data_IF_535967739416
#
_entry.id   IF_535967739416
#
_cell.length_a   1.000
_cell.length_b   1.000
_cell.length_c   1.000
_cell.angle_alpha   90.00
_cell.angle_beta   90.00
_cell.angle_gamma   90.00
#
_symmetry.space_group_name_H-M   'P 1'
#
loop_
_entity.id
_entity.type
_entity.pdbx_description
1 polymer ?
#
# COMPACT_ATOMS: atom_id res chain seq x y z
N UNK A 1 -12.82 -11.56 -2.65
CA UNK A 1 -12.90 -11.27 -4.00
C UNK A 1 -11.14 -11.15 -3.91
N UNK A 2 -10.12 -11.03 -4.69
CA UNK A 2 -8.72 -10.48 -4.31
C UNK A 2 -8.69 -9.26 -4.22
N UNK A 3 -7.76 -8.13 -3.28
CA UNK A 3 -7.89 -6.83 -2.99
C UNK A 3 -7.33 -6.10 -4.28
N UNK A 4 -7.52 -5.12 -5.18
CA UNK A 4 -6.69 -4.24 -5.87
C UNK A 4 -4.71 -4.24 -5.28
N UNK A 5 -4.05 -4.83 -6.09
CA UNK A 5 -2.66 -5.01 -5.14
C UNK A 5 -2.14 -3.38 -6.24
N UNK A 6 -1.49 -2.55 -5.39
CA UNK A 6 -0.31 -1.62 -5.73
C UNK A 6 0.94 -1.52 -4.97
N UNK A 7 2.11 -1.72 -5.93
CA UNK A 7 2.97 -2.21 -6.06
C UNK A 7 4.07 -0.89 -5.47
N UNK A 8 5.07 -0.43 -4.66
CA UNK A 8 5.92 0.74 -4.60
C UNK A 8 6.82 0.37 -4.72
N UNK A 9 7.14 1.65 -5.18
CA UNK A 9 8.65 1.76 -5.58
C UNK A 9 9.46 3.26 -5.39
N UNK A 10 9.72 3.49 -6.90
CA UNK A 10 10.77 4.80 -6.71
C UNK A 10 10.10 6.54 -6.90
N UNK A 11 8.47 6.52 -7.30
CA UNK A 11 8.16 7.45 -7.63
C UNK A 11 7.43 7.96 -5.63
N UNK A 12 7.29 9.32 -6.45
CA UNK A 12 6.99 10.13 -5.14
C UNK A 12 5.53 9.54 -4.24
N UNK A 13 5.65 9.41 -3.01
CA UNK A 13 4.27 8.84 -2.23
C UNK A 13 2.97 9.40 -3.11
N UNK A 14 2.81 10.40 -2.86
CA UNK A 14 1.69 11.05 -3.57
C UNK A 14 1.29 10.39 -4.98
N UNK A 15 1.94 10.05 -5.90
CA UNK A 15 1.41 9.09 -6.94
C UNK A 15 0.99 7.58 -6.69
N UNK A 16 1.26 6.93 -5.63
CA UNK A 16 0.83 6.08 -5.46
C UNK A 16 -0.63 6.50 -4.68
N UNK A 17 -0.39 7.16 -3.44
CA UNK A 17 -1.68 7.29 -2.55
C UNK A 17 -3.17 8.14 -3.58
N UNK A 18 -2.67 8.90 -4.85
CA UNK A 18 -3.45 8.61 -5.76
C UNK A 18 -4.44 8.10 -6.66
N UNK A 19 -3.11 6.46 -6.39
CA UNK A 19 -3.81 5.30 -7.05
C UNK A 19 -4.03 4.60 -6.22
N UNK A 20 -3.91 4.41 -4.70
CA UNK A 20 -5.02 3.93 -3.90
C UNK A 20 -6.12 4.71 -3.90
N UNK A 21 -6.46 6.44 -3.65
CA UNK A 21 -7.70 6.90 -4.03
C UNK A 21 -8.29 6.30 -5.05
N UNK A 22 -7.83 6.55 -6.41
CA UNK A 22 -8.64 5.80 -7.66
C UNK A 22 -9.26 4.33 -7.47
N UNK A 23 -8.17 3.26 -6.47
CA UNK A 23 -9.03 1.80 -6.52
C UNK A 23 -10.50 2.16 -5.87
N UNK A 24 -10.43 2.64 -4.60
CA UNK A 24 -11.54 2.73 -3.59
C UNK A 24 -12.60 4.03 -4.24
N UNK A 25 -12.67 4.67 -5.28
CA UNK A 25 -13.12 5.43 -6.53
C UNK A 25 -13.84 4.37 -7.68
N UNK A 26 -13.17 3.50 -7.77
CA UNK A 26 -13.82 2.54 -8.75
C UNK A 26 -14.35 1.28 -7.96
N UNK A 27 -15.32 1.80 -6.68
CA UNK A 27 -15.44 0.86 -5.59
C UNK A 27 -14.75 -0.42 -5.14
N UNK A 28 -13.63 -0.59 -4.94
CA UNK A 28 -12.53 -1.31 -4.05
C UNK A 28 -13.35 -1.86 -2.94
N UNK A 29 -13.63 -2.39 -2.58
CA UNK A 29 -13.66 -2.27 -0.62
C UNK A 29 -12.68 -2.64 -0.14
N UNK A 30 -11.54 -3.55 -0.49
CA UNK A 30 -9.84 -3.19 -0.15
C UNK A 30 -8.90 -3.23 -1.07
N UNK A 31 -8.05 -2.27 -0.68
CA UNK A 31 -6.30 -2.05 -1.58
C UNK A 31 -5.67 -2.66 -0.98
N UNK A 32 -4.51 -3.58 -0.99
CA UNK A 32 -3.12 -4.15 -1.06
C UNK A 32 -2.10 -3.00 -1.39
N UNK A 33 -1.26 -3.07 -0.24
CA UNK A 33 -0.12 -1.56 -0.51
C UNK A 33 1.09 -2.97 -0.41
N UNK A 34 2.11 -3.19 -1.58
CA UNK A 34 3.06 -3.57 -1.62
C UNK A 34 4.49 -3.38 -1.61
N UNK A 35 5.32 -3.17 -0.78
CA UNK A 35 6.38 -2.57 -0.83
C UNK A 35 7.96 -3.71 -0.42
N UNK A 36 8.59 -3.55 -0.81
CA UNK A 36 10.42 -4.32 -0.58
C UNK A 36 11.76 -3.27 -0.46
N UNK A 37 12.60 -3.36 0.83
CA UNK A 37 13.51 -2.44 0.86
C UNK A 37 13.41 -1.19 1.13
N UNK A 38 13.90 -0.49 0.31
CA UNK A 38 13.65 1.20 0.70
C UNK A 38 12.71 1.82 0.28
N UNK A 39 11.81 0.74 0.02
CA UNK A 39 10.27 1.17 -0.80
C UNK A 39 9.42 1.71 0.43
N UNK A 40 9.81 0.59 1.92
CA UNK A 40 8.66 0.66 2.35
C UNK A 40 8.04 1.85 3.49
N UNK A 41 9.38 2.64 3.30
CA UNK A 41 8.70 4.43 4.11
C UNK A 41 7.73 4.53 2.65
N UNK A 42 7.95 4.95 1.68
CA UNK A 42 7.22 5.18 0.73
C UNK A 42 5.90 4.47 0.61
N UNK A 43 5.75 3.19 1.04
CA UNK A 43 4.25 2.44 1.35
C UNK A 43 3.57 3.21 2.34
N UNK A 44 3.90 3.59 3.48
CA UNK A 44 3.72 4.05 4.85
C UNK A 44 3.44 5.37 4.39
N UNK A 45 4.08 6.10 3.70
CA UNK A 45 3.79 7.55 3.55
C UNK A 45 2.92 7.44 2.44
N UNK A 46 2.48 6.72 2.00
CA UNK A 46 1.38 6.72 0.73
C UNK A 46 0.16 6.30 1.23
N UNK A 47 -0.10 5.42 2.23
CA UNK A 47 -1.37 4.95 2.72
C UNK A 47 -1.35 6.10 3.82
N UNK A 48 -0.74 6.74 4.52
CA UNK A 48 -1.06 8.06 5.60
C UNK A 48 -1.23 9.11 4.67
N UNK A 49 -0.96 9.38 3.72
CA UNK A 49 -1.68 10.43 3.13
C UNK A 49 -2.95 9.83 2.11
N UNK A 50 -3.24 8.97 1.77
CA UNK A 50 -4.38 8.56 1.10
C UNK A 50 -5.46 8.39 2.04
N UNK A 51 -5.39 7.94 3.39
CA UNK A 51 -6.10 8.23 4.63
C UNK A 51 -6.33 9.94 5.41
N UNK A 52 -5.63 10.33 5.31
CA UNK A 52 -5.53 11.15 6.41
C UNK A 52 -5.83 12.71 5.21
N UNK A 53 -5.45 12.36 3.38
CA UNK A 53 -6.02 13.85 2.85
C UNK A 53 -6.90 13.28 1.72
N UNK A 54 -7.21 12.29 1.31
CA UNK A 54 -8.28 12.05 0.37
C UNK A 54 -9.17 10.77 0.71
N UNK A 55 -9.21 10.18 1.53
CA UNK A 55 -10.03 9.32 1.91
C UNK A 55 -10.92 9.14 3.09
N UNK A 56 -12.09 9.06 3.33
CA UNK A 56 -12.96 8.98 4.26
C UNK A 56 -13.16 7.80 4.45
N UNK A 57 -13.33 7.62 5.86
CA UNK A 57 -14.27 5.31 6.15
C UNK A 57 -13.22 4.82 5.52
N UNK A 58 -11.87 5.04 5.60
CA UNK A 58 -10.97 3.90 5.03
C UNK A 58 -9.98 3.80 6.39
N UNK A 59 -9.84 2.76 6.66
CA UNK A 59 -8.51 2.09 7.51
C UNK A 59 -7.66 1.03 7.71
N UNK A 60 -6.22 0.93 7.98
CA UNK A 60 -5.60 -0.21 7.67
C UNK A 60 -6.07 -1.25 8.81
N UNK A 61 -6.52 -2.05 7.56
CA UNK A 61 -7.05 -3.67 8.31
C UNK A 61 -5.84 -4.52 8.68
N UNK A 62 -4.51 -4.62 8.19
CA UNK A 62 -3.47 -6.14 8.61
C UNK A 62 -2.06 -4.64 7.65
N UNK A 63 -1.71 -5.63 8.80
CA UNK A 63 0.31 -5.03 7.97
C UNK A 63 1.02 -6.63 8.56
N UNK A 64 1.42 -6.69 7.28
CA UNK A 64 2.48 -7.84 7.40
C UNK A 64 3.74 -7.66 6.63
N UNK A 65 4.94 -7.94 7.79
CA UNK A 65 6.07 -7.50 7.77
C UNK A 65 6.82 -9.12 7.55
N UNK A 66 8.09 -9.04 6.53
CA UNK A 66 8.69 -10.38 6.45
C UNK A 66 9.98 -10.33 5.45
N UNK A 67 10.65 -11.57 5.15
CA UNK A 67 11.53 -11.38 4.39
C UNK A 67 11.10 -11.95 3.26
N UNK A 68 11.47 -11.27 1.87
CA UNK A 68 11.02 -11.95 0.57
C UNK A 68 12.88 -12.32 0.30
N UNK A 69 12.38 -13.68 -0.51
CA UNK A 69 13.72 -13.71 -0.44
C UNK A 69 13.53 -14.33 -2.34
N UNK A 70 14.79 -13.43 -2.58
CA UNK A 70 15.19 -13.28 -3.86
C UNK A 70 16.50 -14.10 -4.33
N UNK A 71 16.15 -14.27 -5.95
CA UNK A 71 17.46 -15.26 -6.39
C UNK A 71 18.85 -14.99 -5.62
N UNK A 72 19.33 -13.66 -5.70
CA UNK A 72 20.72 -13.09 -5.23
C UNK A 72 20.66 -12.96 -3.88
N UNK A 73 19.42 -12.45 -2.91
CA UNK A 73 19.42 -12.03 -1.68
C UNK A 73 17.88 -11.99 -0.69
N UNK A 74 18.15 -11.64 0.10
CA UNK A 74 17.03 -11.32 1.33
C UNK A 74 16.43 -10.15 1.77
N UNK A 75 15.25 -9.34 1.19
CA UNK A 75 14.94 -8.28 1.36
C UNK A 75 13.19 -8.30 2.08
N UNK A 76 13.94 -7.45 3.39
CA UNK A 76 12.94 -6.89 4.20
C UNK A 76 11.23 -6.42 3.18
N UNK A 77 9.95 -6.93 3.39
CA UNK A 77 9.09 -6.64 2.96
C UNK A 77 7.91 -6.28 3.41
N UNK A 78 7.07 -5.24 3.22
CA UNK A 78 5.91 -5.01 3.78
C UNK A 78 4.58 -5.28 2.87
N UNK A 79 3.22 -5.93 3.54
CA UNK A 79 2.32 -5.74 2.80
C UNK A 79 1.43 -4.54 3.83
N UNK A 80 0.44 -4.06 3.28
CA UNK A 80 -0.28 -3.04 4.21
C UNK A 80 -1.72 -3.27 3.36
N UNK A 81 -2.85 -3.51 4.01
CA UNK A 81 -4.23 -3.86 3.61
C UNK A 81 -5.17 -2.13 4.15
N UNK A 82 -5.60 -1.90 3.67
CA UNK A 82 -6.16 -0.53 3.82
C UNK A 82 -7.84 -1.05 2.99
N UNK A 83 -8.61 -1.33 4.07
CA UNK A 83 -10.40 -1.90 3.67
C UNK A 83 -11.42 -0.20 4.17
N UNK A 84 -12.41 -0.30 3.38
CA UNK A 84 -13.42 0.67 4.25
C UNK A 84 -13.89 0.05 5.85
N UNK A 85 -13.79 1.24 6.74
CA UNK A 85 -14.69 0.71 8.19
C UNK A 85 -15.58 0.14 7.79
#
# INVERSE_FOLDING_TARGET
MMPSVIYIGSKAPIKYATAVVTEFEKGADEVMVKARGKAISTAVDACQISMNKFLEGVEIKDIKIFTEELEDRNVSAIEILLGKS
#
